data_IF_320281492514
#
_entry.id   IF_320281492514
#
_cell.length_a   1.000
_cell.length_b   1.000
_cell.length_c   1.000
_cell.angle_alpha   90.00
_cell.angle_beta   90.00
_cell.angle_gamma   90.00
#
_symmetry.space_group_name_H-M   'P 1'
#
loop_
_entity.id
_entity.type
_entity.pdbx_description
1 polymer ?
#
# COMPACT_ATOMS: atom_id res chain seq x y z
N UNK A 1 53.44 -19.23 -38.26
CA UNK A 1 53.40 -19.77 -37.19
C UNK A 1 53.19 -19.38 -36.25
N UNK A 2 53.26 -18.13 -35.64
CA UNK A 2 52.70 -17.41 -34.77
C UNK A 2 51.87 -16.94 -34.54
N UNK A 3 51.13 -16.84 -35.10
CA UNK A 3 49.74 -16.59 -35.55
C UNK A 3 48.65 -16.95 -34.71
N UNK A 4 48.53 -17.95 -34.27
CA UNK A 4 47.84 -18.18 -33.13
C UNK A 4 47.37 -18.06 -32.20
N UNK A 5 47.76 -17.07 -31.64
CA UNK A 5 47.27 -16.72 -30.54
C UNK A 5 46.36 -15.69 -30.66
N UNK A 6 45.91 -15.61 -31.61
CA UNK A 6 45.14 -14.43 -32.01
C UNK A 6 43.65 -14.66 -31.51
N UNK A 7 43.29 -16.06 -31.79
CA UNK A 7 42.01 -16.44 -31.38
C UNK A 7 41.37 -16.05 -29.83
N UNK A 8 41.72 -16.58 -29.18
CA UNK A 8 41.71 -16.38 -28.39
C UNK A 8 40.74 -15.62 -27.44
N UNK A 9 41.02 -14.27 -28.14
CA UNK A 9 40.65 -13.14 -27.20
C UNK A 9 39.18 -13.07 -27.67
N UNK A 10 38.73 -13.23 -28.89
CA UNK A 10 37.36 -13.05 -29.28
C UNK A 10 36.22 -14.07 -28.12
N UNK A 11 37.12 -15.00 -27.65
CA UNK A 11 35.92 -15.87 -27.02
C UNK A 11 35.56 -15.05 -25.57
N UNK A 12 36.30 -14.43 -24.84
CA UNK A 12 35.69 -13.46 -23.73
C UNK A 12 34.77 -12.71 -23.40
N UNK A 13 34.05 -12.30 -24.48
CA UNK A 13 33.25 -11.01 -24.60
C UNK A 13 31.56 -11.81 -24.60
N UNK A 14 31.38 -12.95 -24.26
CA UNK A 14 30.13 -13.41 -24.48
C UNK A 14 29.54 -13.75 -23.16
N UNK A 15 30.35 -13.94 -22.26
CA UNK A 15 29.97 -13.68 -20.96
C UNK A 15 29.19 -12.60 -20.30
N UNK A 16 29.05 -11.53 -20.77
CA UNK A 16 28.61 -10.36 -20.04
C UNK A 16 27.72 -9.75 -19.91
N UNK A 17 26.53 -10.52 -20.83
CA UNK A 17 25.46 -10.09 -21.25
C UNK A 17 23.92 -11.12 -20.37
N UNK A 18 24.80 -12.03 -20.07
CA UNK A 18 23.61 -13.15 -19.13
C UNK A 18 23.12 -12.73 -17.86
N UNK A 19 24.11 -11.33 -17.40
CA UNK A 19 23.83 -11.18 -15.58
C UNK A 19 22.49 -10.45 -15.87
N UNK A 20 21.72 -10.42 -16.53
CA UNK A 20 21.06 -8.95 -16.10
C UNK A 20 19.55 -9.53 -16.31
N UNK A 21 19.00 -11.26 -16.45
CA UNK A 21 17.83 -11.40 -16.89
C UNK A 21 17.27 -11.55 -15.04
N UNK A 22 18.09 -11.82 -14.45
CA UNK A 22 17.67 -11.86 -13.03
C UNK A 22 16.94 -11.08 -12.43
N UNK A 23 17.13 -9.63 -12.58
CA UNK A 23 16.89 -8.66 -12.04
C UNK A 23 14.84 -8.36 -11.86
N UNK A 24 14.25 -9.57 -12.81
CA UNK A 24 12.83 -9.19 -12.65
C UNK A 24 12.65 -9.70 -11.15
N UNK A 25 12.57 -8.87 -10.42
CA UNK A 25 12.07 -9.09 -9.55
C UNK A 25 10.67 -9.63 -9.17
N UNK A 26 10.44 -10.58 -8.74
CA UNK A 26 8.75 -11.37 -8.64
C UNK A 26 8.52 -10.40 -7.58
N UNK A 27 7.30 -9.30 -8.30
CA UNK A 27 6.34 -8.98 -7.41
C UNK A 27 5.95 -9.74 -6.18
N UNK A 28 5.59 -8.98 -4.93
CA UNK A 28 5.03 -9.70 -4.29
C UNK A 28 3.49 -10.32 -4.72
N UNK A 29 3.09 -11.52 -4.20
CA UNK A 29 1.75 -12.03 -4.45
C UNK A 29 0.54 -10.73 -4.14
N UNK A 30 -0.30 -10.22 -4.60
CA UNK A 30 -1.64 -9.08 -4.42
C UNK A 30 -2.21 -9.66 -3.78
N UNK A 31 -2.83 -9.28 -2.59
CA UNK A 31 -3.86 -9.67 -1.85
C UNK A 31 -5.43 -9.51 -2.58
N UNK A 32 -5.41 -10.02 -2.84
CA UNK A 32 -7.17 -10.19 -3.39
C UNK A 32 -8.23 -10.97 -2.55
N UNK A 33 -9.14 -9.40 -2.37
CA UNK A 33 -10.58 -10.60 -1.58
C UNK A 33 -11.16 -11.23 -2.45
N UNK A 34 -11.65 -12.40 -1.77
CA UNK A 34 -12.38 -13.72 -2.41
C UNK A 34 -13.24 -13.17 -2.90
N UNK A 35 -13.77 -12.35 -2.13
CA UNK A 35 -15.69 -11.92 -2.65
C UNK A 35 -15.96 -10.73 -3.43
N UNK A 36 -15.13 -10.05 -3.04
CA UNK A 36 -15.03 -8.77 -4.43
C UNK A 36 -14.53 -8.83 -5.53
N UNK A 37 -13.51 -9.67 -5.43
CA UNK A 37 -11.95 -10.14 -6.32
C UNK A 37 -11.17 -8.20 -6.48
N UNK A 38 -11.36 -7.49 -5.18
CA UNK A 38 -10.35 -6.29 -5.17
C UNK A 38 -9.05 -6.35 -4.29
N UNK A 39 -8.91 -6.00 -5.07
CA UNK A 39 -7.29 -5.96 -4.53
C UNK A 39 -7.39 -5.45 -2.94
N UNK A 40 -6.56 -5.97 -2.37
CA UNK A 40 -6.46 -5.53 -0.61
C UNK A 40 -5.60 -4.11 -0.52
N UNK A 41 -5.84 -3.14 -1.06
CA UNK A 41 -4.70 -1.65 -1.38
C UNK A 41 -4.36 -0.83 -0.05
N UNK A 42 -6.01 -0.50 0.46
CA UNK A 42 -6.07 0.50 1.41
C UNK A 42 -6.79 -0.27 3.06
N UNK A 43 -6.35 0.73 3.88
CA UNK A 43 -6.54 0.29 4.86
C UNK A 43 -6.91 1.82 5.40
N UNK A 44 -8.25 1.58 6.07
CA UNK A 44 -8.70 2.71 6.69
C UNK A 44 -8.50 2.70 8.82
N UNK A 45 -8.55 4.06 9.15
CA UNK A 45 -8.26 3.87 10.37
C UNK A 45 -9.12 4.65 10.98
N UNK A 46 -10.36 4.22 11.97
CA UNK A 46 -11.28 4.60 12.12
C UNK A 46 -11.01 6.04 13.11
N UNK A 47 -9.95 5.86 14.31
CA UNK A 47 -9.71 6.99 15.26
C UNK A 47 -9.06 8.36 14.84
N UNK A 48 -8.44 7.88 13.48
CA UNK A 48 -7.60 8.49 12.36
C UNK A 48 -8.38 9.18 11.41
N UNK A 49 -9.26 8.74 10.85
CA UNK A 49 -10.32 8.72 9.82
C UNK A 49 -9.41 9.53 8.82
N UNK A 50 -8.31 8.41 8.41
CA UNK A 50 -7.33 8.46 7.34
C UNK A 50 -7.44 6.27 6.52
N UNK A 51 -6.19 6.88 5.72
CA UNK A 51 -6.06 6.12 4.88
C UNK A 51 -4.80 5.64 4.70
N UNK A 52 -4.29 4.36 4.55
CA UNK A 52 -2.90 4.00 4.19
C UNK A 52 -3.52 3.10 2.77
N UNK A 53 -2.28 3.79 1.81
CA UNK A 53 -2.46 3.17 0.18
C UNK A 53 -0.90 2.01 0.33
N UNK A 54 -1.17 0.94 0.71
CA UNK A 54 -0.16 -0.22 0.21
C UNK A 54 0.72 -0.05 -0.80
N UNK A 55 0.34 -0.07 -1.90
CA UNK A 55 0.70 0.10 -3.49
C UNK A 55 1.89 1.57 -3.22
N UNK A 56 1.22 2.32 -2.81
CA UNK A 56 2.29 3.53 -2.67
C UNK A 56 3.02 4.12 -1.31
N UNK A 57 2.41 2.96 -0.41
CA UNK A 57 3.20 3.30 0.94
C UNK A 57 2.71 4.97 1.54
N UNK A 58 1.91 5.46 1.37
CA UNK A 58 1.62 6.86 2.09
C UNK A 58 0.33 6.91 2.58
N UNK A 59 0.03 7.74 3.38
CA UNK A 59 -1.21 7.41 3.77
C UNK A 59 -1.88 9.29 3.31
N UNK A 60 -3.16 9.53 3.47
CA UNK A 60 -3.96 10.10 3.40
C UNK A 60 -4.54 10.51 4.59
N UNK A 61 -4.82 12.02 5.09
CA UNK A 61 -5.36 12.47 6.61
C UNK A 61 -5.54 13.85 5.56
N UNK A 62 -6.58 14.41 6.83
CA UNK A 62 -6.38 15.88 6.78
C UNK A 62 -5.94 16.97 7.53
N UNK A 63 -5.35 18.08 6.79
CA UNK A 63 -4.56 18.84 7.97
C UNK A 63 -5.38 20.32 7.16
N UNK A 64 -6.07 20.83 8.59
CA UNK A 64 -7.01 22.15 8.04
C UNK A 64 -8.25 22.27 6.94
N UNK A 65 -8.66 20.91 7.11
CA UNK A 65 -10.18 20.76 6.47
C UNK A 65 -9.46 20.21 4.84
N UNK A 66 -8.38 20.08 4.79
CA UNK A 66 -7.46 19.68 2.99
C UNK A 66 -6.74 18.48 3.32
N UNK A 67 -7.24 17.54 2.57
CA UNK A 67 -6.30 16.21 2.24
C UNK A 67 -4.88 16.35 1.59
N UNK A 68 -4.12 15.56 2.44
CA UNK A 68 -2.71 15.33 2.48
C UNK A 68 -2.47 14.11 2.61
N UNK A 69 -1.42 13.85 1.77
CA UNK A 69 -0.39 12.66 1.68
C UNK A 69 0.90 12.83 2.33
N UNK A 70 1.17 11.97 3.20
CA UNK A 70 3.02 11.86 3.52
C UNK A 70 3.12 10.18 3.75
N UNK A 71 4.39 10.10 4.06
CA UNK A 71 4.52 8.95 4.11
C UNK A 71 4.40 8.31 5.53
N UNK A 72 4.20 9.32 6.74
CA UNK A 72 4.31 9.42 8.24
C UNK A 72 2.90 9.99 8.39
N UNK A 73 1.92 9.52 9.48
CA UNK A 73 1.28 11.09 9.55
C UNK A 73 1.49 11.40 11.11
N UNK A 74 1.67 12.62 10.99
CA UNK A 74 2.42 13.33 12.03
C UNK A 74 2.17 13.11 13.86
N UNK A 75 2.99 13.23 14.40
CA UNK A 75 3.25 12.43 15.93
C UNK A 75 1.70 13.58 16.56
N UNK A 76 1.15 12.85 17.28
CA UNK A 76 -0.10 13.47 18.01
C UNK A 76 -0.98 13.77 16.86
N UNK A 77 -1.32 13.43 15.54
CA UNK A 77 -2.11 13.89 14.95
C UNK A 77 -4.02 13.59 15.84
N UNK A 78 -4.80 13.88 15.60
CA UNK A 78 -6.21 13.71 16.70
C UNK A 78 -5.38 13.14 17.56
N UNK A 79 -4.65 13.64 18.34
CA UNK A 79 -4.39 13.06 20.02
C UNK A 79 -3.60 12.29 19.84
N UNK A 80 -3.07 11.35 21.10
CA UNK A 80 -2.59 10.36 21.76
C UNK A 80 -3.11 9.40 22.26
N UNK A 81 -3.18 8.19 21.30
CA UNK A 81 -4.04 6.80 22.14
C UNK A 81 -3.45 5.22 21.69
N UNK A 82 -3.52 4.37 22.45
CA UNK A 82 -3.06 3.44 22.00
C UNK A 82 -3.89 2.88 20.95
N UNK A 83 -4.98 3.41 20.61
CA UNK A 83 -5.45 2.65 19.62
C UNK A 83 -6.21 3.53 18.36
N UNK A 84 -4.92 4.69 18.20
CA UNK A 84 -5.20 5.43 17.52
C UNK A 84 -4.70 4.77 15.74
N UNK A 85 -4.04 3.70 15.90
CA UNK A 85 -3.49 2.86 15.03
C UNK A 85 -4.42 1.64 14.30
N UNK A 86 -5.71 0.99 15.34
CA UNK A 86 -6.20 0.13 14.76
C UNK A 86 -7.14 0.49 13.28
N UNK A 87 -6.83 -0.24 12.49
CA UNK A 87 -7.25 -0.16 10.97
C UNK A 87 -8.11 -1.46 10.71
N UNK A 88 -9.12 -1.51 9.61
CA UNK A 88 -9.51 -2.28 8.62
C UNK A 88 -9.53 -2.26 7.47
N UNK A 89 -8.99 -3.13 6.76
CA UNK A 89 -8.91 -3.78 5.17
C UNK A 89 -9.88 -3.28 4.65
N UNK A 90 -10.43 -2.49 3.39
CA UNK A 90 -11.44 -2.11 2.71
C UNK A 90 -11.24 -2.97 1.60
N UNK A 91 -12.37 -3.74 1.64
CA UNK A 91 -12.17 -5.02 0.77
C UNK A 91 -12.95 -4.96 -0.41
N UNK A 92 -13.61 -3.52 -0.60
CA UNK A 92 -14.17 -3.38 -2.27
C UNK A 92 -14.04 -2.20 -3.03
N UNK A 93 -12.83 -1.55 -2.38
CA UNK A 93 -12.03 -0.66 -3.55
C UNK A 93 -11.03 -0.78 -3.52
N UNK A 94 -10.07 -0.82 -4.78
CA UNK A 94 -8.83 -0.43 -4.97
C UNK A 94 -8.30 0.10 -6.11
N UNK A 95 -8.91 1.25 -6.49
CA UNK A 95 -8.50 1.85 -7.47
C UNK A 95 -8.01 3.61 -6.82
N UNK A 96 -7.83 4.79 -7.53
CA UNK A 96 -7.64 5.69 -7.26
C UNK A 96 -8.33 6.89 -5.97
N UNK A 97 -7.82 7.23 -4.62
CA UNK A 97 -8.21 8.41 -3.79
C UNK A 97 -9.38 7.66 -3.31
N UNK A 98 -9.30 7.06 -2.32
CA UNK A 98 -9.76 6.51 -1.18
C UNK A 98 -10.45 7.34 -0.23
N UNK A 99 -10.34 8.58 -0.56
CA UNK A 99 -10.99 9.41 0.50
C UNK A 99 -12.01 10.01 -0.08
N UNK A 100 -12.20 9.95 -1.19
CA UNK A 100 -13.53 10.14 -1.88
C UNK A 100 -15.11 9.19 -1.21
N UNK A 101 -14.93 8.02 -0.46
CA UNK A 101 -15.85 6.83 0.60
C UNK A 101 -15.53 7.78 1.68
N UNK A 102 -15.05 8.81 2.56
CA UNK A 102 -14.77 9.04 4.29
C UNK A 102 -15.88 9.49 4.37
N UNK A 103 -16.91 9.61 4.06
CA UNK A 103 -17.96 9.76 4.73
C UNK A 103 -19.55 8.43 5.10
N UNK A 104 -18.40 7.42 4.09
CA UNK A 104 -19.21 6.23 3.80
C UNK A 104 -18.54 5.39 5.12
N UNK A 105 -17.24 5.51 5.14
CA UNK A 105 -16.25 4.62 5.71
C UNK A 105 -16.73 5.40 7.69
N UNK A 106 -16.57 6.55 7.61
CA UNK A 106 -16.60 6.86 8.89
C UNK A 106 -18.61 6.37 9.71
N UNK A 107 -19.34 6.02 8.56
CA UNK A 107 -20.52 5.17 9.45
C UNK A 107 -20.45 3.62 9.25
N UNK A 108 -19.66 3.81 8.64
CA UNK A 108 -19.23 2.04 8.66
C UNK A 108 -18.51 2.08 9.72
N UNK A 109 -17.39 2.62 9.87
CA UNK A 109 -16.71 2.20 10.98
C UNK A 109 -16.55 3.34 11.56
N UNK A 110 -17.04 3.12 12.68
CA UNK A 110 -16.82 4.51 13.95
C UNK A 110 -16.08 4.73 14.64
N UNK A 111 -15.66 5.47 15.62
CA UNK A 111 -14.42 5.40 16.17
C UNK A 111 -14.47 4.58 17.22
N UNK A 112 -13.17 4.17 17.34
CA UNK A 112 -13.15 2.62 18.38
C UNK A 112 -12.30 2.97 19.52
N UNK A 113 -13.00 3.52 20.88
CA UNK A 113 -12.52 3.92 21.79
C UNK A 113 -11.34 2.96 22.70
N UNK A 114 -11.79 1.71 22.45
CA UNK A 114 -10.75 0.23 22.94
C UNK A 114 -9.92 -0.22 21.41
N UNK A 115 -9.63 0.18 20.54
CA UNK A 115 -9.67 -0.34 19.66
C UNK A 115 -10.29 -1.49 18.75
N UNK A 116 -11.22 -2.09 19.02
CA UNK A 116 -12.52 -2.67 18.98
C UNK A 116 -13.44 -2.22 17.56
N UNK A 117 -13.12 -2.28 16.32
CA UNK A 117 -13.50 -1.94 15.57
C UNK A 117 -15.11 -2.87 15.30
N UNK A 118 -16.31 -2.03 14.77
CA UNK A 118 -17.19 -2.69 14.70
C UNK A 118 -17.62 -2.03 13.31
N UNK A 119 -18.25 -2.82 12.38
CA UNK A 119 -18.38 -2.37 11.14
C UNK A 119 -20.27 -2.19 11.08
N UNK A 120 -20.81 -0.94 10.78
CA UNK A 120 -22.07 -0.74 11.24
C UNK A 120 -22.85 -1.24 9.76
N UNK A 121 -23.89 -1.57 9.88
CA UNK A 121 -24.81 -2.10 8.83
C UNK A 121 -25.26 -1.36 8.38
N UNK A 122 -25.09 -1.50 6.97
CA UNK A 122 -26.45 0.23 6.50
C UNK A 122 -27.57 -0.41 7.16
N UNK A 123 -28.64 0.93 7.10
CA UNK A 123 -29.82 0.94 7.87
C UNK A 123 -30.66 0.73 6.74
N UNK A 124 -31.59 -0.38 6.41
CA UNK A 124 -32.16 -0.18 5.57
C UNK A 124 -34.18 0.68 5.63
#
# INVERSE_FOLDING_TARGET
MKNLKITLIAFFLIFISAAKAQTSASEAPKLVDPVTNCELRYYYFPNLEAYFDTKKNIYYFKQQGQWITATDIPAGYRGYSLYNKCRVAITDYDDEDPTQFITLHKKQYPYAPNGKIKKMMAAN
#
